data_IF_850711953791
#
_entry.id   IF_850711953791
#
_cell.length_a   1.000
_cell.length_b   1.000
_cell.length_c   1.000
_cell.angle_alpha   90.00
_cell.angle_beta   90.00
_cell.angle_gamma   90.00
#
_symmetry.space_group_name_H-M   'P 1'
#
loop_
_entity.id
_entity.type
_entity.pdbx_description
1 polymer ?
#
# COMPACT_ATOMS: atom_id res chain seq x y z
N UNK A 1 4.27 -17.02 -0.98
CA UNK A 1 5.49 -16.16 -0.26
C UNK A 1 4.84 -16.22 1.23
N UNK A 2 6.20 -16.29 2.38
CA UNK A 2 5.46 -16.75 3.83
C UNK A 2 6.33 -15.36 3.98
N UNK A 3 5.64 -14.63 5.06
CA UNK A 3 5.99 -13.46 5.95
C UNK A 3 6.97 -13.92 6.80
N UNK A 4 8.23 -13.35 7.22
CA UNK A 4 9.50 -13.32 7.49
C UNK A 4 9.65 -11.70 8.32
N UNK A 5 10.47 -11.89 9.72
CA UNK A 5 10.98 -10.78 10.43
C UNK A 5 9.50 -10.05 10.84
N UNK A 6 8.21 -10.28 11.36
CA UNK A 6 7.38 -9.67 11.03
C UNK A 6 6.55 -8.60 10.06
N UNK A 7 7.26 -9.05 9.01
CA UNK A 7 6.27 -8.34 7.50
C UNK A 7 5.15 -8.95 7.54
N UNK A 8 4.01 -8.04 7.03
CA UNK A 8 2.92 -8.76 6.04
C UNK A 8 2.97 -8.38 4.94
N UNK A 9 2.08 -9.30 4.43
CA UNK A 9 1.96 -9.40 3.08
C UNK A 9 -0.08 -8.77 2.80
N UNK A 10 0.18 -7.99 2.24
CA UNK A 10 -1.38 -7.37 2.14
C UNK A 10 -1.76 -7.63 0.36
N UNK A 11 -2.93 -8.32 0.34
CA UNK A 11 -4.07 -8.57 -0.95
C UNK A 11 -5.03 -7.06 -1.13
N UNK A 12 -4.72 -6.05 -1.75
CA UNK A 12 -5.30 -5.00 -2.32
C UNK A 12 -6.20 -5.41 -3.67
N UNK A 13 -7.36 -5.09 -3.23
CA UNK A 13 -8.54 -5.42 -4.79
C UNK A 13 -8.67 -4.47 -5.20
N UNK A 14 -8.71 -4.26 -6.56
CA UNK A 14 -8.52 -2.81 -7.40
C UNK A 14 -9.84 -2.76 -7.95
N UNK A 15 -10.43 -1.68 -7.90
CA UNK A 15 -11.91 -1.36 -8.09
C UNK A 15 -12.32 -1.64 -9.43
N UNK A 16 -10.75 -1.51 -10.30
CA UNK A 16 -11.00 -1.48 -11.95
C UNK A 16 -9.68 -3.03 -12.41
N UNK A 17 -9.96 -3.28 -13.08
CA UNK A 17 -8.84 -4.30 -13.95
C UNK A 17 -8.07 -3.99 -14.43
N UNK A 18 -6.66 -4.03 -14.32
CA UNK A 18 -5.41 -3.77 -14.72
C UNK A 18 -4.87 -4.27 -16.60
N UNK A 19 -5.09 -3.29 -17.36
CA UNK A 19 -4.94 -3.99 -18.74
C UNK A 19 -3.62 -3.08 -18.98
N UNK A 20 -2.53 -3.73 -19.53
CA UNK A 20 -1.80 -3.52 -20.76
C UNK A 20 -2.32 -2.56 -22.00
N UNK A 21 -3.27 -3.20 -22.10
CA UNK A 21 -3.83 -2.11 -23.10
C UNK A 21 -4.43 -0.84 -23.07
N UNK A 22 -4.49 -0.70 -21.96
CA UNK A 22 -4.72 0.76 -21.18
C UNK A 22 -3.62 1.56 -20.94
N UNK A 23 -3.59 3.03 -21.54
CA UNK A 23 -2.05 3.80 -20.81
C UNK A 23 -2.41 3.50 -19.23
N UNK A 24 -3.26 3.73 -18.58
CA UNK A 24 -3.19 3.47 -17.00
C UNK A 24 -2.81 2.26 -16.49
N UNK A 25 -3.67 1.04 -17.58
CA UNK A 25 -2.63 0.03 -17.15
C UNK A 25 -1.71 -0.15 -17.15
N UNK A 26 -0.78 0.05 -18.30
CA UNK A 26 1.05 -0.21 -18.80
C UNK A 26 1.65 0.91 -18.04
N UNK A 27 0.77 1.91 -17.73
CA UNK A 27 1.83 2.68 -16.39
C UNK A 27 1.97 1.96 -14.87
N UNK A 28 1.04 1.33 -14.52
CA UNK A 28 1.35 0.66 -13.12
C UNK A 28 1.37 -0.13 -13.42
N UNK A 29 1.45 -1.12 -14.29
CA UNK A 29 2.15 -2.61 -14.66
C UNK A 29 3.79 -2.37 -14.85
N UNK A 30 4.43 -1.08 -15.41
CA UNK A 30 5.34 -1.22 -15.68
C UNK A 30 6.69 -0.60 -14.81
N UNK A 31 5.85 0.59 -14.59
CA UNK A 31 6.53 2.09 -13.90
C UNK A 31 6.01 2.32 -12.28
N UNK A 32 5.21 1.46 -11.85
CA UNK A 32 4.95 1.78 -10.18
C UNK A 32 5.76 0.57 -9.51
N UNK A 33 6.57 0.71 -8.18
CA UNK A 33 7.04 -0.40 -7.54
C UNK A 33 6.42 -0.26 -6.05
N UNK A 34 6.58 0.69 -5.74
CA UNK A 34 5.34 1.15 -4.40
C UNK A 34 4.00 1.93 -4.30
N UNK A 35 3.25 1.72 -3.35
CA UNK A 35 2.34 2.45 -2.95
C UNK A 35 2.14 3.31 -1.67
N UNK A 36 1.71 4.84 -1.87
CA UNK A 36 1.25 5.45 -0.35
C UNK A 36 -0.02 5.07 -0.16
N UNK A 37 0.14 4.85 1.38
CA UNK A 37 -0.88 3.98 2.14
C UNK A 37 -1.74 5.03 3.28
N UNK A 38 -2.59 5.75 3.22
CA UNK A 38 -3.10 6.17 4.33
C UNK A 38 -4.47 5.22 5.15
N UNK A 39 -4.08 4.95 6.19
CA UNK A 39 -5.15 4.10 7.01
C UNK A 39 -6.42 4.94 7.18
N UNK A 40 -7.97 4.43 6.82
CA UNK A 40 -9.31 5.11 7.25
C UNK A 40 -9.38 3.89 8.10
N UNK A 41 -10.36 5.37 8.98
CA UNK A 41 -10.87 4.74 9.95
C UNK A 41 -10.44 4.35 11.23
N UNK A 42 -9.56 4.83 11.54
CA UNK A 42 -9.12 4.61 13.14
C UNK A 42 -9.98 5.27 14.37
N UNK A 43 -11.40 4.14 14.37
CA UNK A 43 -12.31 4.00 15.76
C UNK A 43 -11.36 3.52 16.86
N UNK A 44 -9.87 2.93 16.80
CA UNK A 44 -9.74 2.66 18.13
C UNK A 44 -8.20 3.64 19.21
N UNK A 45 -8.01 4.48 17.63
CA UNK A 45 -6.98 5.37 18.14
C UNK A 45 -7.59 6.83 18.07
N UNK A 46 -8.38 7.07 19.44
CA UNK A 46 -8.73 8.59 19.48
C UNK A 46 -9.06 9.23 18.14
N UNK A 47 -10.20 9.14 18.36
CA UNK A 47 -11.11 10.23 16.93
C UNK A 47 -10.90 11.42 17.05
N UNK A 48 -10.26 12.18 17.90
CA UNK A 48 -8.81 13.46 17.60
C UNK A 48 -7.24 12.79 17.78
N UNK A 49 -6.69 12.95 16.67
CA UNK A 49 -5.07 12.86 16.60
C UNK A 49 -5.21 13.97 17.74
N UNK A 50 -4.58 14.67 18.75
CA UNK A 50 -4.00 15.59 19.70
C UNK A 50 -3.52 16.86 18.94
N UNK A 51 -4.43 17.95 19.21
CA UNK A 51 -4.25 18.71 18.49
C UNK A 51 -2.38 18.83 17.99
N UNK A 52 -2.68 18.70 16.77
CA UNK A 52 -0.84 18.69 16.24
C UNK A 52 -0.74 17.42 15.61
N UNK A 53 -0.91 16.39 15.54
CA UNK A 53 -0.55 15.29 15.16
C UNK A 53 -1.10 14.92 13.75
N UNK A 54 -0.40 15.20 12.67
CA UNK A 54 -0.19 15.07 11.09
C UNK A 54 -0.59 13.95 10.92
N UNK A 55 -1.45 13.68 9.99
CA UNK A 55 -1.60 12.17 8.70
C UNK A 55 -0.63 11.40 9.07
N UNK A 56 -0.38 10.42 9.07
CA UNK A 56 0.66 9.65 8.60
C UNK A 56 0.43 9.01 7.24
N UNK A 57 1.20 9.44 6.18
CA UNK A 57 1.45 8.24 5.11
C UNK A 57 2.39 7.34 5.05
N UNK A 58 1.96 5.72 4.94
CA UNK A 58 2.90 5.20 4.57
C UNK A 58 3.33 4.56 3.27
N UNK A 59 4.85 4.28 2.86
CA UNK A 59 5.11 3.47 1.77
C UNK A 59 5.14 2.27 2.07
N UNK A 60 4.47 1.33 0.95
CA UNK A 60 4.58 0.28 0.79
C UNK A 60 5.26 -0.76 -0.33
N UNK A 61 5.62 -1.58 -0.21
CA UNK A 61 6.49 -2.25 -1.92
C UNK A 61 5.43 -3.09 -2.58
N UNK A 62 5.37 -2.62 -3.40
CA UNK A 62 4.33 -3.91 -4.43
C UNK A 62 5.46 -5.51 -4.85
N UNK A 63 4.87 -6.15 -4.39
CA UNK A 63 5.85 -7.50 -4.56
C UNK A 63 4.65 -8.30 -5.96
N UNK A 64 3.49 -8.22 -6.26
CA UNK A 64 2.95 -8.66 -7.44
C UNK A 64 1.92 -7.72 -8.02
N UNK A 65 1.85 -7.62 -9.11
CA UNK A 65 0.63 -7.31 -9.49
C UNK A 65 -0.22 -8.26 -10.48
N UNK A 66 -1.95 -7.84 -10.53
CA UNK A 66 -2.03 -9.00 -11.49
C UNK A 66 -3.42 -8.01 -12.34
N UNK A 67 -3.98 -8.40 -12.99
CA UNK A 67 -5.76 -8.13 -12.93
C UNK A 67 -6.62 -7.39 -12.18
N UNK A 68 -6.75 -8.25 -10.90
CA UNK A 68 -7.61 -7.36 -9.98
C UNK A 68 -6.93 -7.27 -8.95
N UNK A 69 -5.81 -7.71 -8.35
CA UNK A 69 -5.13 -7.36 -7.51
C UNK A 69 -3.47 -7.29 -7.36
N UNK A 70 -3.43 -6.50 -6.45
CA UNK A 70 -1.67 -5.99 -6.31
C UNK A 70 -1.80 -6.64 -4.90
N UNK A 71 -0.56 -7.16 -4.66
CA UNK A 71 0.18 -7.86 -3.26
C UNK A 71 1.47 -6.82 -3.00
N UNK A 72 1.16 -6.67 -1.51
CA UNK A 72 2.16 -5.25 -1.15
C UNK A 72 3.16 -5.72 -0.09
N UNK A 73 4.19 -5.92 -0.12
CA UNK A 73 4.69 -6.30 1.24
C UNK A 73 4.76 -5.06 2.15
N UNK A 74 4.63 -4.95 3.85
CA UNK A 74 4.60 -4.12 4.26
C UNK A 74 5.95 -4.24 5.42
N UNK A 75 6.43 -3.35 5.79
CA UNK A 75 7.74 -3.50 7.08
C UNK A 75 7.44 -3.95 7.79
N UNK A 76 8.61 -4.46 8.98
CA UNK A 76 7.82 -4.20 10.36
C UNK A 76 7.73 -3.01 10.64
N UNK A 77 8.17 -2.56 11.04
CA UNK A 77 7.74 -0.78 11.61
C UNK A 77 6.68 -0.45 11.50
N UNK A 78 5.90 -0.46 9.93
CA UNK A 78 5.41 -0.10 9.73
C UNK A 78 3.68 -0.85 9.99
N UNK A 79 3.97 -2.52 10.21
CA UNK A 79 3.24 -2.98 10.85
C UNK A 79 2.91 -2.94 12.04
N UNK A 80 3.49 -2.73 13.19
CA UNK A 80 3.71 -2.57 14.65
C UNK A 80 3.39 -0.69 15.06
N UNK A 81 3.65 0.13 14.13
CA UNK A 81 2.86 1.41 14.32
C UNK A 81 1.21 1.25 13.67
N UNK A 82 1.06 0.60 12.82
CA UNK A 82 -0.61 0.49 12.26
C UNK A 82 -1.12 -0.47 12.91
N UNK A 83 -0.81 -1.61 14.02
CA UNK A 83 -1.04 -2.72 14.82
C UNK A 83 -1.81 -3.65 13.86
N UNK A 84 -1.20 -3.67 12.81
CA UNK A 84 -1.52 -5.17 11.64
C UNK A 84 -1.12 -6.43 12.66
N UNK A 85 -2.10 -7.01 11.85
CA UNK A 85 -2.79 -8.47 12.29
C UNK A 85 -2.52 -9.56 11.34
N UNK A 86 -2.26 -10.54 11.04
CA UNK A 86 -2.01 -11.51 10.46
C UNK A 86 -3.80 -11.58 9.95
N UNK A 87 -3.97 -12.13 9.21
CA UNK A 87 -5.68 -12.40 8.42
C UNK A 87 -6.50 -11.42 9.33
N UNK A 88 -6.74 -9.90 8.74
CA UNK A 88 -7.19 -8.99 9.23
C UNK A 88 -7.35 -8.22 8.16
N UNK A 89 -8.37 -7.50 7.64
CA UNK A 89 -8.64 -6.12 6.68
C UNK A 89 -8.68 -4.89 7.58
N UNK A 90 -8.30 -4.08 6.76
CA UNK A 90 -7.95 -2.67 7.00
C UNK A 90 -8.22 -1.96 5.79
N UNK A 91 -8.82 -1.13 6.04
CA UNK A 91 -9.58 0.38 5.02
C UNK A 91 -8.69 1.13 4.77
N UNK A 92 -7.87 1.30 3.91
CA UNK A 92 -6.82 2.57 3.56
C UNK A 92 -7.49 3.33 2.04
N UNK A 93 -6.68 4.48 1.91
CA UNK A 93 -6.61 4.93 1.19
C UNK A 93 -5.24 4.79 0.72
N UNK A 94 -5.34 4.53 -1.35
CA UNK A 94 -3.74 4.15 -1.66
C UNK A 94 -3.76 4.73 -2.59
N UNK A 95 -2.28 5.04 -2.98
CA UNK A 95 -1.73 6.00 -4.32
C UNK A 95 -1.22 5.43 -4.70
N UNK A 96 -0.83 5.09 -6.01
CA UNK A 96 0.42 4.53 -6.88
C UNK A 96 1.83 5.58 -6.67
N UNK A 97 2.85 5.30 -6.59
CA UNK A 97 4.01 5.94 -6.41
C UNK A 97 4.61 5.50 -8.31
N UNK A 98 5.09 6.02 -9.01
CA UNK A 98 5.88 6.37 -10.17
C UNK A 98 7.61 5.87 -9.93
N UNK A 99 7.79 5.17 -10.29
CA UNK A 99 9.80 5.18 -9.95
C UNK A 99 10.05 5.99 -10.99
N UNK A 100 10.58 7.55 -10.65
CA UNK A 100 11.29 8.12 -11.15
C UNK A 100 12.69 7.80 -11.51
N UNK A 101 13.66 7.00 -11.21
CA UNK A 101 15.12 6.57 -11.03
C UNK A 101 15.43 6.23 -12.52
N UNK A 102 14.34 5.83 -13.31
CA UNK A 102 15.23 5.99 -14.62
C UNK A 102 14.91 7.28 -15.51
N UNK A 103 14.42 8.02 -14.89
CA UNK A 103 14.51 9.13 -15.56
C UNK A 103 15.28 10.20 -15.11
N UNK A 104 16.21 9.96 -14.07
CA UNK A 104 17.00 10.70 -13.71
C UNK A 104 18.58 10.17 -13.79
N UNK A 105 18.68 9.19 -14.73
CA UNK A 105 20.04 8.78 -15.58
C UNK A 105 20.70 9.63 -16.69
#
# INVERSE_FOLDING_TARGET
>A
KYAQNGQLFARFRLTETLSEDTLAGRLVMTKVNSVLLLPLGREGFSSHPPSGVKERVYEAVIEEKTKDYIFLRICKDCCEELGLLPDREMQVELQFQLNRQPLCE
#
